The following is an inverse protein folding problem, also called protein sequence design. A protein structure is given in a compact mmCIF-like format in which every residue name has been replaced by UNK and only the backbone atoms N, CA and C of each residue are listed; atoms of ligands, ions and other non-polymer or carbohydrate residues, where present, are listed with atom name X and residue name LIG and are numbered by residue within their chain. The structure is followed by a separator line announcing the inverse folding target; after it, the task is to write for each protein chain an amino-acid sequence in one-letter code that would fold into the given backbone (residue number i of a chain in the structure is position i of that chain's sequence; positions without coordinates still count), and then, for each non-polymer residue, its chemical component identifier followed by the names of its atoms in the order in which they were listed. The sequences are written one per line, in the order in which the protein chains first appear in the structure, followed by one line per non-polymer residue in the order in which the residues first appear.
data_IF_443166781904
#
_entry.id   IF_443166781904
#
_cell.length_a   1.000
_cell.length_b   1.000
_cell.length_c   1.000
_cell.angle_alpha   90.00
_cell.angle_beta   90.00
_cell.angle_gamma   90.00
#
_symmetry.space_group_name_H-M   'P 1'
#
loop_
_entity.id
_entity.type
_entity.pdbx_description
1 polymer ?
#
# COMPACT_ATOMS: atom_id res chain seq x y z
N UNK A 1 -21.14 -16.45 -0.11
CA UNK A 1 -19.93 -15.54 0.95
C UNK A 1 -20.57 -13.71 0.81
N UNK A 2 -21.02 -13.32 1.30
CA UNK A 2 -20.87 -11.89 1.22
C UNK A 2 -20.05 -11.29 0.79
N UNK A 3 -19.68 -10.49 0.00
CA UNK A 3 -18.83 -9.56 -0.15
C UNK A 3 -18.81 -7.97 0.55
N UNK A 4 -17.58 -8.31 1.70
CA UNK A 4 -17.26 -7.11 2.64
C UNK A 4 -17.11 -5.80 2.07
N UNK A 5 -18.34 -5.29 1.79
CA UNK A 5 -18.26 -4.13 0.95
C UNK A 5 -17.26 -3.11 1.71
N UNK A 6 -15.72 -3.12 0.99
CA UNK A 6 -14.41 -1.94 1.90
C UNK A 6 -15.58 -1.21 2.01
N UNK A 7 -16.03 -0.10 3.57
CA UNK A 7 -15.83 1.37 3.22
C UNK A 7 -15.08 1.94 3.08
N UNK A 8 -15.00 2.56 2.49
CA UNK A 8 -13.68 4.00 1.61
C UNK A 8 -14.57 5.34 2.06
N UNK A 9 -13.88 5.90 3.10
CA UNK A 9 -14.32 7.30 3.22
C UNK A 9 -13.96 8.32 2.52
N UNK A 10 -14.68 8.48 1.51
CA UNK A 10 -14.19 10.01 0.47
C UNK A 10 -14.17 11.25 0.83
N UNK A 11 -13.45 11.92 1.20
CA UNK A 11 -13.83 13.52 1.89
C UNK A 11 -14.05 13.95 0.10
N UNK A 12 -13.34 14.28 -0.91
CA UNK A 12 -13.76 14.18 -2.17
C UNK A 12 -13.27 13.44 -3.44
N UNK A 13 -14.22 13.46 -4.15
CA UNK A 13 -13.99 12.70 -5.71
C UNK A 13 -14.13 13.46 -6.57
N UNK A 14 -13.15 13.50 -7.94
CA UNK A 14 -13.95 14.45 -9.14
C UNK A 14 -14.98 13.86 -10.03
N UNK A 15 -15.11 12.63 -10.31
CA UNK A 15 -15.81 11.32 -11.17
C UNK A 15 -15.58 10.01 -10.99
N UNK A 16 -17.08 9.01 -11.19
CA UNK A 16 -16.79 8.06 -10.85
C UNK A 16 -15.66 6.93 -11.54
N UNK A 17 -15.07 7.72 -12.39
CA UNK A 17 -14.11 6.62 -13.26
C UNK A 17 -12.79 6.85 -11.72
N UNK A 18 -12.44 7.99 -11.46
CA UNK A 18 -11.54 7.80 -9.98
C UNK A 18 -11.89 7.32 -9.13
N UNK A 19 -13.34 7.44 -8.61
CA UNK A 19 -14.18 6.73 -7.75
C UNK A 19 -13.46 5.00 -7.53
N UNK A 20 -14.18 4.53 -9.00
CA UNK A 20 -13.81 3.20 -9.28
C UNK A 20 -12.55 2.66 -9.38
N UNK A 21 -11.81 3.55 -9.62
CA UNK A 21 -10.28 3.36 -9.84
C UNK A 21 -9.33 2.82 -8.63
N UNK A 22 -9.98 4.23 -7.74
CA UNK A 22 -9.33 3.77 -6.28
C UNK A 22 -10.15 2.74 -5.22
N UNK A 23 -11.39 2.81 -5.73
CA UNK A 23 -12.04 1.18 -4.94
C UNK A 23 -11.00 0.05 -5.92
N UNK A 24 -10.57 -0.26 -6.87
CA UNK A 24 -9.98 -1.44 -7.43
C UNK A 24 -8.34 -1.56 -6.46
N UNK A 25 -7.63 -0.05 -6.24
CA UNK A 25 -6.71 0.33 -6.09
C UNK A 25 -6.46 -0.42 -4.32
N UNK A 26 -7.49 0.21 -3.90
CA UNK A 26 -7.52 -0.08 -2.41
C UNK A 26 -7.51 -1.56 -2.08
N UNK A 27 -8.54 -2.17 -2.73
CA UNK A 27 -8.95 -3.93 -2.86
C UNK A 27 -8.13 -4.80 -2.73
N UNK A 28 -7.03 -4.16 -4.01
CA UNK A 28 -5.54 -4.89 -4.18
C UNK A 28 -5.00 -4.77 -3.39
N UNK A 29 -4.51 -3.21 -2.42
CA UNK A 29 -3.97 -3.08 -1.19
C UNK A 29 -4.69 -4.00 0.28
N UNK A 30 -5.79 -4.15 0.09
CA UNK A 30 -6.10 -5.13 1.49
C UNK A 30 -5.77 -6.62 1.46
N UNK A 31 -5.77 -7.14 -0.07
CA UNK A 31 -5.21 -8.18 -0.67
C UNK A 31 -4.06 -8.45 -0.41
N UNK A 32 -3.14 -7.18 -0.58
CA UNK A 32 -1.15 -7.49 -0.15
C UNK A 32 -1.34 -7.73 1.25
N UNK A 33 -2.13 -7.20 2.15
CA UNK A 33 -2.28 -6.77 3.44
C UNK A 33 -2.20 -8.75 4.55
N UNK A 34 -2.75 -9.16 3.38
CA UNK A 34 -3.22 -10.65 4.47
C UNK A 34 -1.73 -11.40 4.29
N UNK A 35 -1.09 -11.71 3.56
CA UNK A 35 0.29 -12.30 3.48
C UNK A 35 0.97 -11.35 4.04
N UNK A 36 0.70 -10.01 4.18
CA UNK A 36 2.15 -9.12 5.20
C UNK A 36 1.69 -9.19 6.62
N UNK A 37 0.55 -9.48 6.94
CA UNK A 37 -0.20 -10.06 8.19
C UNK A 37 0.28 -11.16 8.72
N UNK A 38 0.70 -11.57 7.98
CA UNK A 38 0.50 -13.77 8.15
C UNK A 38 2.27 -13.74 8.61
N UNK A 39 2.95 -13.18 7.28
CA UNK A 39 4.59 -12.91 7.53
C UNK A 39 5.15 -12.54 9.09
N UNK A 40 3.88 -11.07 9.50
CA UNK A 40 4.62 -10.21 10.32
C UNK A 40 4.04 -11.06 11.83
N UNK A 41 2.83 -12.04 11.86
CA UNK A 41 2.81 -12.45 13.01
C UNK A 41 3.68 -13.93 12.99
N UNK A 42 4.23 -14.77 12.24
CA UNK A 42 4.95 -15.58 11.95
C UNK A 42 6.75 -15.11 12.83
N UNK A 43 7.10 -14.06 12.12
CA UNK A 43 8.26 -13.11 12.95
C UNK A 43 7.92 -12.75 14.21
N UNK A 44 6.83 -13.09 15.18
CA UNK A 44 6.72 -12.58 16.25
C UNK A 44 6.61 -11.45 16.77
N UNK A 45 6.09 -10.67 15.36
CA UNK A 45 6.28 -8.66 15.34
C UNK A 45 4.28 -8.06 15.74
N UNK A 46 4.07 -7.09 16.11
CA UNK A 46 3.12 -6.62 16.07
C UNK A 46 2.28 -5.84 15.02
N UNK A 47 1.27 -5.69 14.19
CA UNK A 47 0.84 -4.62 13.59
C UNK A 47 -0.55 -3.56 14.26
N UNK A 48 0.05 -2.61 14.23
CA UNK A 48 -0.91 -1.76 13.76
C UNK A 48 -2.04 -1.18 13.18
N UNK A 49 -2.74 -1.64 12.73
CA UNK A 49 -3.55 -0.47 12.04
C UNK A 49 -3.78 0.91 12.26
N UNK A 50 -3.59 2.15 11.64
CA UNK A 50 -4.37 3.41 11.14
C UNK A 50 -4.93 3.69 10.25
N UNK A 51 -6.02 4.70 10.51
CA UNK A 51 -6.74 5.31 9.53
C UNK A 51 -5.68 6.78 8.66
N UNK A 52 -5.12 7.08 7.81
CA UNK A 52 -4.48 8.16 7.16
C UNK A 52 -5.14 8.77 5.62
N UNK A 53 -5.04 10.17 5.64
CA UNK A 53 -5.51 10.85 4.75
C UNK A 53 -4.57 10.49 3.39
N UNK A 54 -5.16 10.73 2.54
CA UNK A 54 -4.55 10.30 1.00
C UNK A 54 -5.40 11.41 0.24
N UNK A 55 -4.26 12.36 -0.76
CA UNK A 55 -4.43 13.31 -1.02
C UNK A 55 -4.15 12.70 -2.65
N UNK A 56 -4.76 12.76 -3.62
CA UNK A 56 -4.11 12.59 -4.95
C UNK A 56 -4.98 13.82 -5.73
N UNK A 57 -4.26 14.28 -7.25
CA UNK A 57 -4.55 15.30 -7.97
C UNK A 57 -6.56 14.96 -8.09
N UNK A 58 -7.29 14.19 -8.16
CA UNK A 58 -8.90 13.94 -8.14
C UNK A 58 -9.78 13.60 -7.31
N UNK A 59 -8.96 13.01 -6.06
CA UNK A 59 -9.83 12.87 -5.24
C UNK A 59 -8.51 12.67 -3.20
N UNK A 60 -9.53 12.90 -2.65
CA UNK A 60 -9.06 12.88 -1.18
C UNK A 60 -9.88 12.16 -0.51
N UNK A 61 -9.29 10.85 0.06
CA UNK A 61 -9.68 9.72 1.12
C UNK A 61 -9.14 9.50 1.97
N UNK A 62 -9.67 8.67 3.15
CA UNK A 62 -9.08 7.75 4.06
C UNK A 62 -8.45 6.38 3.52
N UNK A 63 -7.24 6.18 3.68
CA UNK A 63 -6.74 4.65 3.84
C UNK A 63 -6.37 3.74 4.92
N UNK A 64 -5.77 2.99 5.00
CA UNK A 64 -5.15 1.88 6.12
C UNK A 64 -4.31 1.99 6.02
N UNK A 65 -3.60 2.37 6.87
CA UNK A 65 -1.79 1.82 7.04
C UNK A 65 -1.76 1.10 7.79
N UNK A 66 -0.62 0.67 7.59
CA UNK A 66 0.04 -0.64 8.77
C UNK A 66 1.12 -0.20 9.49
N UNK A 67 1.38 0.28 10.35
CA UNK A 67 2.77 -0.10 11.47
C UNK A 67 2.81 -1.04 11.84
N UNK A 68 4.24 -1.69 11.64
CA UNK A 68 5.12 -2.82 12.04
C UNK A 68 5.72 -2.66 13.58
N UNK A 69 5.58 -3.27 14.43
CA UNK A 69 6.44 -2.94 15.49
C UNK A 69 6.59 -4.07 16.47
N UNK A 70 8.01 -3.98 17.30
CA UNK A 70 8.54 -5.23 18.20
C UNK A 70 7.17 -5.36 19.28
N UNK A 71 7.08 -6.61 19.83
CA UNK A 71 6.57 -6.60 21.28
C UNK A 71 6.91 -5.63 22.17
N UNK A 72 7.52 -5.28 22.57
CA UNK A 72 8.34 -3.77 23.33
C UNK A 72 7.64 -2.30 22.49
N UNK A 73 7.12 -2.17 21.59
CA UNK A 73 6.26 -1.27 20.81
C UNK A 73 7.07 -0.49 20.29
N UNK A 74 8.31 -0.51 19.73
CA UNK A 74 9.16 -0.14 18.71
C UNK A 74 9.19 -0.40 17.61
N UNK A 75 8.61 0.89 16.77
CA UNK A 75 8.28 1.06 15.48
C UNK A 75 9.24 0.80 14.64
N UNK A 76 9.26 -0.32 13.75
CA UNK A 76 10.16 -1.00 12.71
C UNK A 76 10.19 -0.45 10.89
N UNK A 77 8.72 -0.23 10.76
CA UNK A 77 8.14 0.18 9.34
C UNK A 77 6.80 0.26 9.75
N UNK A 78 6.20 1.49 8.65
CA UNK A 78 5.37 1.84 7.80
C UNK A 78 4.92 1.52 6.52
N UNK A 79 3.82 0.97 6.38
CA UNK A 79 3.62 0.74 4.98
C UNK A 79 2.07 1.22 4.80
N UNK A 80 2.44 1.85 3.84
CA UNK A 80 1.37 3.85 3.74
C UNK A 80 0.84 3.44 2.19
N UNK A 81 -0.37 3.17 1.86
CA UNK A 81 -0.86 3.56 0.25
C UNK A 81 -0.73 5.12 0.04
N UNK A 82 -0.24 5.22 -1.32
CA UNK A 82 -0.02 7.01 -1.21
C UNK A 82 -0.75 7.23 -1.98
N UNK A 83 -0.38 6.75 -3.95
CA UNK A 83 -1.34 6.89 -4.84
C UNK A 83 -2.07 5.86 -6.11
N UNK A 84 -3.25 6.08 -5.88
CA UNK A 84 -3.99 5.27 -7.38
C UNK A 84 -3.57 5.66 -8.58
N UNK A 85 -2.80 6.31 -8.85
CA UNK A 85 -2.16 6.95 -10.12
C UNK A 85 -0.86 7.18 -10.55
N UNK A 86 -0.19 6.40 -11.18
CA UNK A 86 1.20 6.46 -11.82
C UNK A 86 1.45 6.31 -13.48
N UNK A 87 2.25 7.18 -13.69
CA UNK A 87 2.68 7.34 -15.02
C UNK A 87 2.90 6.04 -16.18
N UNK A 88 3.41 5.01 -15.12
CA UNK A 88 3.54 3.35 -14.88
C UNK A 88 3.06 2.71 -14.18
N UNK A 89 1.86 2.64 -13.61
CA UNK A 89 1.55 2.13 -13.01
C UNK A 89 0.15 2.03 -12.29
N UNK A 90 -0.43 1.48 -11.61
CA UNK A 90 -1.89 1.54 -11.39
C UNK A 90 -2.32 1.95 -9.43
N UNK A 91 -0.87 1.61 -9.06
CA UNK A 91 -0.93 2.48 -7.76
C UNK A 91 0.80 2.08 -6.81
N UNK A 92 0.35 2.89 -6.01
CA UNK A 92 1.79 3.48 -5.10
C UNK A 92 1.82 2.78 -3.96
N UNK A 93 2.81 2.17 -3.43
CA UNK A 93 2.86 1.78 -1.94
C UNK A 93 3.90 2.48 -1.31
N UNK A 94 4.25 3.07 -0.44
CA UNK A 94 5.62 3.20 0.33
C UNK A 94 5.93 2.58 1.75
N UNK A 95 6.73 1.72 1.73
CA UNK A 95 7.50 1.54 2.87
C UNK A 95 8.36 2.50 3.66
N UNK A 96 8.52 2.48 4.13
CA UNK A 96 9.28 3.45 5.78
C UNK A 96 10.10 3.09 6.73
N UNK A 97 11.06 2.62 6.64
CA UNK A 97 11.76 2.05 8.27
C UNK A 97 12.94 2.14 8.21
N UNK A 98 13.56 1.55 9.16
CA UNK A 98 15.23 2.32 9.74
C UNK A 98 15.94 1.97 8.54
N UNK A 99 16.00 0.86 7.53
CA UNK A 99 16.86 0.92 6.51
C UNK A 99 16.80 1.55 4.97
N UNK A 100 15.64 2.64 5.81
CA UNK A 100 15.12 4.12 4.72
C UNK A 100 14.01 3.40 4.16
N UNK A 101 13.49 4.03 3.09
CA UNK A 101 12.02 3.79 1.96
C UNK A 101 12.80 3.30 0.72
N UNK A 102 11.28 2.25 0.67
CA UNK A 102 11.44 1.39 -0.40
C UNK A 102 9.71 1.87 -0.97
N UNK A 103 9.67 1.41 -2.75
CA UNK A 103 8.66 2.10 -3.07
C UNK A 103 7.91 0.66 -4.28
N UNK A 104 6.75 0.69 -3.44
CA UNK A 104 5.76 -0.92 -4.56
C UNK A 104 5.31 0.11 -5.74
N UNK A 105 5.83 0.23 -6.90
CA UNK A 105 4.82 0.23 -8.10
C UNK A 105 4.43 -0.82 -8.41
N UNK A 106 2.81 -0.62 -7.79
CA UNK A 106 2.10 -1.81 -8.32
C UNK A 106 1.31 -1.97 -9.91
N UNK A 107 1.43 -2.70 -10.59
CA UNK A 107 0.10 -2.73 -11.76
C UNK A 107 0.62 -2.30 -13.06
N UNK A 108 1.91 -2.44 -13.37
CA UNK A 108 2.38 -3.06 -14.97
C UNK A 108 1.96 -4.02 -15.21
N UNK A 109 0.69 -4.57 -15.93
CA UNK A 109 0.51 -5.70 -16.44
C UNK A 109 0.50 -6.74 -15.71
N UNK A 110 -0.73 -7.27 -14.86
CA UNK A 110 -0.51 -8.02 -14.09
C UNK A 110 0.46 -8.41 -13.22
N UNK A 111 1.47 -7.95 -12.83
CA UNK A 111 2.69 -8.16 -12.15
C UNK A 111 3.41 -7.68 -10.77
N UNK A 112 3.63 -7.35 -9.85
CA UNK A 112 3.82 -6.98 -8.69
C UNK A 112 5.25 -6.00 -8.93
N UNK A 113 5.98 -5.05 -9.09
CA UNK A 113 7.25 -4.52 -9.18
C UNK A 113 7.58 -3.76 -7.88
N UNK A 114 8.85 -4.50 -7.61
CA UNK A 114 9.37 -3.35 -6.44
C UNK A 114 10.74 -2.82 -7.06
N UNK A 115 10.45 -1.49 -6.59
CA UNK A 115 11.34 -0.66 -7.08
C UNK A 115 12.62 -0.07 -5.97
N UNK A 116 13.37 0.42 -6.22
CA UNK A 116 14.46 1.28 -5.06
C UNK A 116 14.24 2.17 -5.29
N UNK A 117 14.54 2.94 -4.41
CA UNK A 117 14.71 4.60 -4.74
C UNK A 117 16.13 4.58 -5.08
N UNK A 118 16.11 6.04 -5.82
CA UNK A 118 17.37 6.35 -6.93
C UNK A 118 18.60 5.99 -5.82
N UNK A 119 19.11 4.93 -5.22
CA UNK A 119 20.80 5.11 -5.26
C UNK A 119 21.33 3.95 -6.04
N UNK A 120 21.16 4.85 -7.71
CA UNK A 120 22.43 4.58 -8.10
C UNK A 120 22.61 2.94 -9.03
N UNK A 121 21.85 2.10 -8.58
CA UNK A 121 22.05 0.77 -8.49
C UNK A 121 20.59 -0.11 -8.78
N UNK A 122 20.77 -0.97 -10.30
CA UNK A 122 19.45 -1.21 -11.35
C UNK A 122 18.37 -1.71 -10.36
N UNK A 123 17.24 -1.51 -10.72
CA UNK A 123 15.94 -2.16 -10.63
C UNK A 123 16.07 -3.39 -10.45
N UNK A 124 15.58 -4.54 -9.49
CA UNK A 124 15.50 -5.73 -9.33
C UNK A 124 14.11 -6.46 -9.86
N UNK A 125 13.99 -7.15 -10.89
CA UNK A 125 12.58 -7.62 -11.48
C UNK A 125 12.87 -8.79 -10.18
N UNK A 126 11.94 -8.82 -9.46
CA UNK A 126 11.52 -9.66 -7.93
C UNK A 126 9.88 -10.24 -8.78
N UNK A 127 10.00 -11.44 -9.06
CA UNK A 127 9.14 -12.14 -9.54
C UNK A 127 8.67 -13.47 -8.00
N UNK A 128 7.24 -13.12 -7.64
CA UNK A 128 6.70 -13.40 -6.75
C UNK A 128 6.11 -14.76 -7.11
N UNK A 129 6.04 -15.64 -7.01
CA UNK A 129 4.92 -17.29 -7.18
C UNK A 129 3.82 -16.79 -6.94
#
# INVERSE_FOLDING_TARGET
MSEKTMNIEFEHVENQAAKNRIRRYLERVEQLYTPIKQWVREENLVIVPSRVDTIERQATYKVTQLTLKTQEGETLAEIKPTSSILVAGEGLIEIEGWFGKETLVYMIKDRLLITKPSRKDRTKNVTVP
#
